data_IF_790375988693
#
_entry.id   IF_790375988693
#
_cell.length_a   1.000
_cell.length_b   1.000
_cell.length_c   1.000
_cell.angle_alpha   90.00
_cell.angle_beta   90.00
_cell.angle_gamma   90.00
#
_symmetry.space_group_name_H-M   'P 1'
#
loop_
_entity.id
_entity.type
_entity.pdbx_description
1 polymer ?
#
# COMPACT_ATOMS: atom_id res chain seq x y z
N UNK A 1 -14.18 36.56 -31.76
CA UNK A 1 -14.55 35.06 -31.10
C UNK A 1 -15.08 35.22 -29.45
N UNK A 2 -16.81 35.40 -29.23
CA UNK A 2 -17.05 35.25 -28.39
C UNK A 2 -17.15 33.53 -27.40
N UNK A 3 -16.63 33.22 -26.53
CA UNK A 3 -16.57 32.20 -26.04
C UNK A 3 -18.03 31.92 -24.97
N UNK A 4 -19.12 31.12 -25.23
CA UNK A 4 -19.66 30.84 -24.82
C UNK A 4 -19.59 30.15 -23.62
N UNK A 5 -19.53 30.90 -22.21
CA UNK A 5 -20.15 30.47 -21.14
C UNK A 5 -20.79 29.62 -20.61
N UNK A 6 -20.98 28.15 -21.34
CA UNK A 6 -22.28 27.60 -20.62
C UNK A 6 -21.70 27.13 -19.15
N UNK A 7 -22.48 27.55 -17.95
CA UNK A 7 -22.38 27.27 -16.93
C UNK A 7 -23.22 25.78 -16.62
N UNK A 8 -22.16 24.81 -16.41
CA UNK A 8 -22.56 23.42 -16.31
C UNK A 8 -22.47 23.18 -14.56
N UNK A 9 -24.13 22.99 -14.60
CA UNK A 9 -24.21 22.65 -12.88
C UNK A 9 -23.90 21.36 -12.89
N UNK A 10 -22.48 21.45 -12.32
CA UNK A 10 -21.51 20.17 -11.79
C UNK A 10 -21.79 19.46 -10.56
N UNK A 11 -22.87 18.84 -10.02
CA UNK A 11 -22.43 17.68 -9.13
C UNK A 11 -21.71 16.96 -9.87
N UNK A 12 -20.31 17.18 -9.66
CA UNK A 12 -18.99 16.02 -10.39
C UNK A 12 -19.29 15.60 -8.71
N UNK A 13 -19.88 14.31 -8.96
CA UNK A 13 -19.51 13.10 -7.97
C UNK A 13 -18.01 13.23 -7.79
N UNK A 14 -17.15 13.69 -6.53
CA UNK A 14 -15.93 13.35 -6.60
C UNK A 14 -15.88 11.90 -6.24
N UNK A 15 -14.85 11.38 -7.10
CA UNK A 15 -14.84 9.85 -6.55
C UNK A 15 -14.27 9.86 -5.71
N UNK A 16 -14.58 9.27 -4.44
CA UNK A 16 -13.00 9.18 -3.11
C UNK A 16 -11.72 8.56 -3.66
N UNK A 17 -10.83 9.43 -3.87
CA UNK A 17 -9.85 9.18 -4.14
C UNK A 17 -9.37 8.23 -3.11
N UNK A 18 -8.44 6.91 -3.73
CA UNK A 18 -7.91 5.49 -2.97
C UNK A 18 -7.05 6.19 -1.95
N UNK A 19 -7.37 5.54 -0.65
CA UNK A 19 -7.02 5.67 0.54
C UNK A 19 -5.35 4.87 -0.15
N UNK A 20 -4.37 4.47 0.75
CA UNK A 20 -3.15 4.10 1.15
C UNK A 20 -3.35 3.57 2.45
N UNK A 21 -2.76 1.89 2.86
CA UNK A 21 -2.39 2.31 3.78
C UNK A 21 -0.79 1.54 3.95
N UNK A 22 -0.04 2.17 5.20
CA UNK A 22 1.11 2.03 5.20
C UNK A 22 1.61 1.83 6.84
N UNK A 23 2.24 0.62 6.55
CA UNK A 23 3.37 -0.02 7.68
C UNK A 23 4.97 0.81 7.70
N UNK A 24 5.07 1.05 8.78
CA UNK A 24 6.04 1.25 9.16
C UNK A 24 6.57 1.32 10.94
N UNK A 25 7.82 1.18 11.13
CA UNK A 25 8.64 0.57 12.44
C UNK A 25 8.82 1.88 13.29
N UNK A 26 8.54 1.77 14.56
CA UNK A 26 8.74 3.13 15.52
C UNK A 26 9.71 2.77 16.30
N UNK A 27 10.65 1.55 15.92
CA UNK A 27 12.28 1.29 17.03
C UNK A 27 13.12 0.98 15.62
N UNK A 28 14.45 0.34 16.50
CA UNK A 28 15.64 0.13 15.13
C UNK A 28 15.49 -1.21 15.14
N UNK A 29 14.19 -1.60 14.66
CA UNK A 29 13.78 -2.58 13.46
C UNK A 29 13.19 -3.87 14.25
N UNK A 30 13.46 -5.25 13.83
CA UNK A 30 12.69 -6.34 13.82
C UNK A 30 11.26 -6.57 15.00
N UNK A 31 10.49 -5.10 14.80
CA UNK A 31 9.23 -5.00 15.15
C UNK A 31 8.48 -6.25 15.00
N UNK A 32 7.93 -6.63 13.57
CA UNK A 32 7.46 -7.98 13.55
C UNK A 32 6.77 -7.60 11.86
N UNK A 33 7.08 -6.22 11.46
CA UNK A 33 6.66 -5.89 10.38
C UNK A 33 6.08 -6.76 9.43
N UNK A 34 6.68 -7.06 8.67
CA UNK A 34 6.61 -8.83 8.11
C UNK A 34 4.98 -9.30 8.19
N UNK A 35 5.45 -9.96 9.45
CA UNK A 35 4.00 -10.60 10.03
C UNK A 35 2.39 -9.26 9.87
N UNK A 36 2.76 -8.13 10.10
CA UNK A 36 1.80 -7.40 9.98
C UNK A 36 1.00 -6.90 8.15
N UNK A 37 2.34 -6.89 7.75
CA UNK A 37 2.16 -7.12 6.30
C UNK A 37 1.18 -7.89 5.58
N UNK A 38 1.80 -9.15 5.67
CA UNK A 38 1.08 -10.39 5.75
C UNK A 38 0.12 -10.44 5.71
N UNK A 39 -1.02 -9.79 6.68
CA UNK A 39 -1.90 -9.63 7.61
C UNK A 39 -2.72 -9.18 6.61
N UNK A 40 -1.71 -8.07 6.02
CA UNK A 40 -2.57 -6.83 5.34
C UNK A 40 -3.44 -7.15 3.61
N UNK A 41 -2.06 -7.64 3.39
CA UNK A 41 -1.80 -8.31 1.83
C UNK A 41 -3.41 -9.07 1.42
N UNK A 42 -3.51 -9.99 2.52
CA UNK A 42 -5.00 -10.59 2.10
C UNK A 42 -6.34 -9.75 1.22
N UNK A 43 -5.72 -8.57 1.94
CA UNK A 43 -6.78 -7.65 0.99
C UNK A 43 -6.37 -6.49 0.51
N UNK A 44 -5.51 -6.68 0.17
CA UNK A 44 -4.55 -5.46 -0.85
C UNK A 44 -4.48 -6.10 -2.70
N UNK A 45 -4.70 -5.09 -2.96
CA UNK A 45 -4.40 -5.21 -4.50
C UNK A 45 -3.15 -5.19 -4.86
N UNK A 46 -2.12 -4.39 -3.86
CA UNK A 46 -0.81 -4.40 -4.35
C UNK A 46 -0.28 -4.03 -3.39
N UNK A 47 1.15 -4.56 -2.92
CA UNK A 47 2.18 -4.59 -1.63
C UNK A 47 3.54 -3.90 -2.47
N UNK A 48 3.83 -2.68 -1.80
CA UNK A 48 5.07 -2.08 -2.70
C UNK A 48 5.98 -1.95 -1.54
N UNK A 49 7.56 -2.08 -1.64
CA UNK A 49 8.77 -1.82 -0.83
C UNK A 49 9.04 -0.42 -1.15
N UNK A 50 9.25 0.88 -0.52
CA UNK A 50 9.69 2.18 -1.05
C UNK A 50 11.15 2.17 -0.52
N UNK A 51 11.84 1.61 0.62
CA UNK A 51 12.87 1.97 1.27
C UNK A 51 13.94 0.98 1.38
N UNK A 52 14.86 1.00 1.86
CA UNK A 52 15.74 -0.02 1.92
C UNK A 52 17.02 -0.98 0.62
N UNK A 53 17.06 -2.36 1.51
CA UNK A 53 18.28 -3.28 0.50
C UNK A 53 17.97 -4.60 0.84
N UNK A 54 18.70 -5.42 0.23
CA UNK A 54 18.78 -7.04 1.04
C UNK A 54 19.13 -7.24 2.31
N UNK A 55 18.82 -6.28 3.37
CA UNK A 55 19.52 -6.16 4.93
C UNK A 55 18.28 -6.24 5.68
N UNK A 56 17.20 -6.54 5.29
CA UNK A 56 15.77 -6.58 6.45
C UNK A 56 15.14 -7.89 5.75
N UNK A 57 14.85 -9.16 6.38
CA UNK A 57 14.31 -10.12 6.00
C UNK A 57 13.13 -10.18 6.27
N UNK A 58 11.73 -10.69 5.71
CA UNK A 58 10.59 -11.16 5.86
C UNK A 58 10.02 -12.14 5.01
N UNK A 59 10.01 -13.06 6.22
CA UNK A 59 9.79 -14.68 5.89
C UNK A 59 8.37 -14.99 6.08
N UNK A 60 8.01 -15.47 5.08
CA UNK A 60 6.48 -15.74 4.40
C UNK A 60 6.48 -17.09 4.39
N UNK A 61 5.58 -18.03 5.19
CA UNK A 61 5.12 -19.34 4.94
C UNK A 61 3.51 -19.44 4.45
N UNK A 62 3.31 -20.18 3.26
CA UNK A 62 2.23 -20.56 2.51
C UNK A 62 2.16 -21.79 2.06
N UNK A 63 1.28 -22.44 2.72
CA UNK A 63 0.70 -23.96 3.51
C UNK A 63 2.58 -24.61 4.11
N UNK A 64 2.67 -25.53 3.15
CA UNK A 64 4.12 -25.67 3.67
C UNK A 64 5.34 -25.76 2.97
N UNK A 65 5.63 -24.45 2.70
CA UNK A 65 6.71 -23.77 1.73
C UNK A 65 6.97 -22.50 2.24
N UNK A 66 8.39 -22.32 2.28
CA UNK A 66 8.83 -21.26 3.52
C UNK A 66 9.34 -20.32 1.83
N UNK A 67 9.13 -19.26 2.43
CA UNK A 67 9.74 -18.10 1.59
C UNK A 67 10.49 -17.06 2.13
N UNK A 68 12.01 -16.93 2.17
CA UNK A 68 12.09 -15.59 2.52
C UNK A 68 12.49 -14.50 1.85
N UNK A 69 12.01 -13.44 1.73
CA UNK A 69 11.77 -11.84 1.05
C UNK A 69 12.87 -11.16 1.64
N UNK A 70 13.62 -10.82 1.33
CA UNK A 70 14.82 -9.31 1.28
C UNK A 70 15.11 -8.58 0.80
#
# INVERSE_FOLDING_TARGET
KKQSKTIMNGNASVNPMKKVTVVLGAQWGDEGKGKVVDMLATHADLVCRCQGGNNAGHTVVVDEQEFAFT
#
